data_IF_854499133551
#
_entry.id   IF_854499133551
#
_cell.length_a   1.000
_cell.length_b   1.000
_cell.length_c   1.000
_cell.angle_alpha   90.00
_cell.angle_beta   90.00
_cell.angle_gamma   90.00
#
_symmetry.space_group_name_H-M   'P 1'
#
loop_
_entity.id
_entity.type
_entity.pdbx_description
1 polymer ?
#
# COMPACT_ATOMS: atom_id res chain seq x y z
N UNK A 1 7.38 29.25 -1.75
CA UNK A 1 8.71 28.40 -1.65
C UNK A 1 9.15 26.75 -2.49
N UNK A 2 9.34 26.96 -3.69
CA UNK A 2 9.25 25.29 -4.26
C UNK A 2 10.54 24.77 -3.70
N UNK A 3 10.20 23.21 -3.23
CA UNK A 3 11.10 22.91 -2.85
C UNK A 3 11.67 21.59 -4.12
N UNK A 4 12.76 22.05 -4.42
CA UNK A 4 13.86 21.24 -5.75
C UNK A 4 14.01 20.10 -5.13
N UNK A 5 13.09 18.74 -5.21
CA UNK A 5 13.63 17.30 -5.17
C UNK A 5 14.82 16.85 -6.02
N UNK A 6 15.61 17.24 -5.11
CA UNK A 6 17.00 16.57 -5.75
C UNK A 6 17.21 15.01 -5.06
N UNK A 7 17.58 14.24 -6.70
CA UNK A 7 17.50 12.79 -6.30
C UNK A 7 17.15 12.17 -5.26
N UNK A 8 15.66 11.46 -5.12
CA UNK A 8 15.19 11.37 -4.34
C UNK A 8 15.94 9.77 -3.43
N UNK A 9 16.09 10.64 -2.23
CA UNK A 9 16.10 9.13 -1.04
C UNK A 9 14.82 8.80 -1.35
N UNK A 10 14.40 7.39 -1.14
CA UNK A 10 13.30 6.91 -0.96
C UNK A 10 12.64 7.11 0.65
N UNK A 11 11.54 7.75 0.54
CA UNK A 11 10.96 8.04 2.14
C UNK A 11 10.01 7.05 2.75
N UNK A 12 10.17 6.29 3.68
CA UNK A 12 9.38 5.59 4.28
C UNK A 12 8.59 6.20 5.50
N UNK A 13 7.24 5.84 4.73
CA UNK A 13 5.91 5.98 5.74
C UNK A 13 5.27 4.90 5.83
N UNK A 14 4.17 5.40 6.60
CA UNK A 14 3.20 4.99 6.65
C UNK A 14 1.63 4.84 5.96
N UNK A 15 1.32 3.87 5.46
CA UNK A 15 -0.33 3.75 5.21
C UNK A 15 -0.99 2.61 5.49
N UNK A 16 -2.33 2.86 6.46
CA UNK A 16 -2.75 2.06 7.28
C UNK A 16 -1.93 1.20 7.74
N UNK A 17 -0.94 1.64 8.70
CA UNK A 17 -0.13 1.26 9.33
C UNK A 17 0.95 0.19 8.90
N UNK A 18 1.12 0.03 7.53
CA UNK A 18 1.91 -0.98 6.45
C UNK A 18 3.20 0.19 6.44
N UNK A 19 4.28 0.02 6.23
CA UNK A 19 5.50 0.59 6.17
C UNK A 19 5.27 0.29 4.76
N UNK A 20 6.02 1.68 3.90
CA UNK A 20 5.90 1.87 2.60
C UNK A 20 6.57 2.62 2.21
N UNK A 21 7.13 2.34 0.97
CA UNK A 21 8.38 3.06 0.23
C UNK A 21 8.03 4.24 -0.31
N UNK A 22 8.47 5.38 -0.70
CA UNK A 22 7.95 6.34 -1.70
C UNK A 22 9.27 6.89 -2.50
N UNK A 23 9.08 6.59 -3.92
CA UNK A 23 9.67 6.44 -4.39
C UNK A 23 9.44 7.62 -5.89
N UNK A 24 10.71 8.67 -6.67
CA UNK A 24 10.47 9.14 -7.73
C UNK A 24 11.25 8.94 -9.02
N UNK A 25 10.85 8.22 -9.98
CA UNK A 25 11.62 8.45 -11.17
C UNK A 25 10.77 9.27 -12.32
N UNK A 26 9.93 8.10 -13.34
CA UNK A 26 9.14 9.43 -13.97
C UNK A 26 7.81 9.59 -12.94
N UNK A 27 7.57 8.83 -12.25
CA UNK A 27 5.88 8.90 -11.56
C UNK A 27 6.38 8.76 -9.59
N UNK A 28 5.20 9.09 -9.13
CA UNK A 28 5.53 8.77 -7.83
C UNK A 28 4.82 7.49 -7.47
N UNK A 29 5.96 6.30 -7.10
CA UNK A 29 5.28 5.11 -6.54
C UNK A 29 5.85 4.80 -5.29
N UNK A 30 4.22 4.12 -4.85
CA UNK A 30 4.27 3.75 -3.48
C UNK A 30 4.90 2.70 -3.61
N UNK A 31 5.52 2.06 -2.79
CA UNK A 31 6.24 0.68 -2.53
C UNK A 31 5.90 -0.09 -1.49
N UNK A 32 5.18 -1.43 -1.36
CA UNK A 32 4.52 -2.10 -0.25
C UNK A 32 5.51 -3.79 -0.30
N UNK A 33 6.44 -3.60 0.51
CA UNK A 33 7.50 -5.19 0.58
C UNK A 33 6.62 -6.18 0.67
N UNK A 34 5.63 -6.06 2.05
CA UNK A 34 4.99 -6.95 3.02
C UNK A 34 4.05 -8.08 2.56
N UNK A 35 2.92 -7.19 1.38
CA UNK A 35 2.36 -7.91 0.62
C UNK A 35 2.81 -7.63 -1.10
N UNK A 36 3.52 -6.95 -1.39
CA UNK A 36 3.72 -6.87 -2.55
C UNK A 36 3.00 -6.40 -3.52
N UNK A 37 2.82 -4.64 -3.04
CA UNK A 37 1.89 -3.90 -3.69
C UNK A 37 2.40 -2.87 -3.85
N UNK A 38 1.93 -2.11 -4.98
CA UNK A 38 2.26 -0.67 -5.01
C UNK A 38 1.46 0.38 -5.85
N UNK A 39 1.21 1.79 -5.53
CA UNK A 39 0.30 2.49 -6.45
C UNK A 39 1.23 3.87 -7.05
N UNK A 40 0.84 4.22 -8.29
CA UNK A 40 1.44 5.39 -8.97
C UNK A 40 0.64 6.01 -8.93
N UNK A 41 1.08 7.35 -9.32
CA UNK A 41 1.08 8.87 -9.78
C UNK A 41 1.61 9.93 -9.75
N UNK A 42 0.92 11.24 -10.81
CA UNK A 42 1.87 11.98 -11.28
C UNK A 42 2.18 12.90 -9.65
N UNK A 43 1.49 12.78 -8.73
CA UNK A 43 1.80 12.97 -7.28
C UNK A 43 2.17 12.06 -6.20
N UNK A 44 2.41 12.78 -4.95
CA UNK A 44 2.49 11.64 -3.89
C UNK A 44 1.25 11.46 -3.35
N UNK A 45 0.21 12.18 -3.68
CA UNK A 45 -1.33 11.85 -2.67
C UNK A 45 -2.38 11.21 -4.06
N UNK A 46 -1.41 10.93 -5.27
CA UNK A 46 -2.25 10.20 -6.16
C UNK A 46 -2.05 8.56 -5.99
N UNK A 47 -0.13 8.88 -6.21
CA UNK A 47 0.66 7.48 -5.82
C UNK A 47 -0.17 7.08 -4.29
N UNK A 48 -0.18 7.53 -3.18
CA UNK A 48 -1.00 7.19 -1.95
C UNK A 48 -2.45 6.26 -2.35
N UNK A 49 -3.20 7.01 -3.16
CA UNK A 49 -5.12 7.08 -3.38
C UNK A 49 -4.75 6.14 -4.37
N UNK A 50 -3.71 5.70 -4.85
CA UNK A 50 -3.79 4.51 -6.11
C UNK A 50 -3.83 2.85 -5.38
N UNK A 51 -2.54 3.39 -4.24
CA UNK A 51 -1.70 2.01 -3.50
C UNK A 51 -3.12 1.83 -2.32
N UNK A 52 -3.96 2.57 -1.84
CA UNK A 52 -4.63 2.66 -1.17
C UNK A 52 -6.15 1.84 -1.71
N UNK A 53 -6.34 1.95 -2.95
CA UNK A 53 -7.29 1.82 -3.68
C UNK A 53 -7.16 -0.09 -3.93
N UNK A 54 -5.97 -0.05 -4.49
CA UNK A 54 -5.26 -1.70 -4.82
C UNK A 54 -5.30 -2.66 -3.54
N UNK A 55 -4.83 -2.07 -2.60
CA UNK A 55 -4.91 -2.53 -1.26
C UNK A 55 -6.41 -3.04 -0.46
N UNK A 56 -7.17 -1.77 -0.68
CA UNK A 56 -8.43 -2.68 -0.37
C UNK A 56 -9.25 -3.57 -1.41
N UNK A 57 -8.87 -3.22 -2.71
CA UNK A 57 -9.61 -4.18 -3.72
C UNK A 57 -8.68 -5.90 -3.39
N UNK A 58 -7.21 -5.74 -3.09
CA UNK A 58 -6.87 -6.74 -2.95
C UNK A 58 -7.39 -7.87 -1.32
N UNK A 59 -7.60 -7.02 -0.68
CA UNK A 59 -7.80 -7.42 1.09
C UNK A 59 -9.61 -7.95 0.53
N UNK A 60 -10.34 -7.41 0.04
CA UNK A 60 -12.05 -8.12 -0.12
C UNK A 60 -11.63 -9.10 -1.35
N UNK A 61 -10.64 -9.31 -2.37
CA UNK A 61 -10.81 -10.48 -3.00
C UNK A 61 -10.14 -11.33 -2.28
N UNK A 62 -9.19 -11.18 -0.96
CA UNK A 62 -8.98 -12.76 0.04
C UNK A 62 -10.23 -12.46 0.91
N UNK A 63 -10.86 -11.88 1.76
CA UNK A 63 -11.70 -12.65 1.98
C UNK A 63 -13.06 -12.75 1.68
N UNK A 64 -13.03 -12.47 0.29
CA UNK A 64 -14.26 -13.26 -0.45
C UNK A 64 -14.00 -14.84 -0.78
N UNK A 65 -12.33 -15.33 -1.24
CA UNK A 65 -11.81 -16.53 -1.50
C UNK A 65 -11.36 -17.10 -0.59
N UNK A 66 -11.52 -16.49 1.15
CA UNK A 66 -10.67 -17.25 2.59
C UNK A 66 -10.66 -18.39 2.31
N UNK A 67 -11.75 -19.46 2.28
CA UNK A 67 -11.68 -20.75 2.41
C UNK A 67 -11.15 -21.78 1.52
N UNK A 68 -10.47 -20.78 0.46
CA UNK A 68 -9.75 -21.61 -0.97
C UNK A 68 -8.40 -21.06 -0.98
N UNK A 69 -8.09 -20.16 -0.07
CA UNK A 69 -6.59 -19.79 -0.29
C UNK A 69 -5.35 -20.59 0.23
N UNK A 70 -4.49 -20.45 -0.74
CA UNK A 70 -3.04 -21.00 -0.39
C UNK A 70 -2.72 -20.26 0.86
N UNK A 71 -1.54 -21.10 1.79
CA UNK A 71 -0.98 -20.53 3.04
C UNK A 71 -0.23 -19.08 3.00
N UNK A 72 0.15 -18.78 2.01
CA UNK A 72 1.20 -17.40 2.18
C UNK A 72 -0.48 -16.39 1.86
N UNK A 73 -1.47 -16.58 1.10
CA UNK A 73 -2.45 -15.74 0.69
C UNK A 73 -3.56 -15.66 1.93
N UNK A 74 -3.33 -16.60 2.74
CA UNK A 74 -3.75 -16.07 4.03
C UNK A 74 -2.71 -15.32 5.13
N UNK A 75 -1.57 -15.44 5.12
CA UNK A 75 -0.70 -14.40 6.05
C UNK A 75 -0.61 -13.71 5.64
N UNK A 76 -1.11 -12.64 3.89
CA UNK A 76 -1.63 -11.78 3.89
C UNK A 76 -2.56 -11.15 4.39
N UNK A 77 -3.58 -11.87 4.33
CA UNK A 77 -5.08 -12.05 4.95
C UNK A 77 -4.90 -11.03 6.45
N UNK A 78 -4.22 -12.51 6.80
CA UNK A 78 -4.44 -11.95 8.51
C UNK A 78 -3.44 -10.76 8.60
N UNK A 79 -2.58 -10.41 8.13
CA UNK A 79 -1.92 -9.28 8.32
C UNK A 79 -2.84 -7.98 7.77
N UNK A 80 -3.31 -8.05 6.37
CA UNK A 80 -4.19 -7.01 6.62
C UNK A 80 -5.69 -6.79 7.25
N UNK A 81 -6.29 -7.69 7.81
CA UNK A 81 -6.69 -7.65 9.07
C UNK A 81 -5.99 -7.20 10.34
N UNK A 82 -5.42 -7.12 10.52
CA UNK A 82 -4.52 -6.40 11.89
C UNK A 82 -4.45 -4.95 11.47
N UNK A 83 -3.81 -4.54 10.04
CA UNK A 83 -3.65 -2.76 9.52
C UNK A 83 -4.91 -2.65 9.45
N UNK A 84 -5.74 -3.20 8.93
CA UNK A 84 -6.86 -2.41 8.67
C UNK A 84 -7.94 -2.22 9.83
N UNK A 85 -7.62 -3.08 10.52
CA UNK A 85 -8.68 -3.20 12.02
C UNK A 85 -9.08 -1.47 12.69
N UNK A 86 -8.03 -0.54 12.04
CA UNK A 86 -8.29 0.59 12.71
C UNK A 86 -9.07 2.19 11.68
N UNK A 87 -8.88 1.26 10.27
CA UNK A 87 -9.46 2.22 9.36
C UNK A 87 -10.77 1.61 9.66
N UNK A 88 -11.15 0.20 9.06
CA UNK A 88 -12.98 -0.49 8.94
C UNK A 88 -13.39 0.11 10.10
N UNK A 89 -13.28 0.34 11.19
CA UNK A 89 -14.17 0.33 12.42
C UNK A 89 -13.86 2.14 12.91
N UNK A 90 -14.11 2.88 12.03
CA UNK A 90 -14.50 4.13 12.05
C UNK A 90 -15.31 4.56 10.50
#
# INVERSE_FOLDING_TARGET
MAQTITKSHPEITTIFGIPVTIEYDEYYTVIDNEINMFGVGDTIAEAEEDYKSVVLSYFEDLEENESRLADNLKEHLFYLREKLADYITR
#
